data_IF_660045221434
#
_entry.id   IF_660045221434
#
_cell.length_a   1.000
_cell.length_b   1.000
_cell.length_c   1.000
_cell.angle_alpha   90.00
_cell.angle_beta   90.00
_cell.angle_gamma   90.00
#
_symmetry.space_group_name_H-M   'P 1'
#
loop_
_entity.id
_entity.type
_entity.pdbx_description
1 polymer ?
#
# COMPACT_ATOMS: atom_id res chain seq x y z
N UNK A 1 1.67 -26.93 34.73
CA UNK A 1 1.23 -25.72 34.67
C UNK A 1 1.08 -25.31 36.22
N UNK A 2 1.00 -24.06 36.37
CA UNK A 2 0.69 -23.84 37.65
C UNK A 2 -1.18 -23.01 37.40
N UNK A 3 -1.87 -23.97 38.18
CA UNK A 3 -3.69 -23.65 38.20
C UNK A 3 -3.44 -22.54 38.85
N UNK A 4 -3.78 -21.23 38.72
CA UNK A 4 -4.58 -20.14 39.32
C UNK A 4 -6.03 -20.15 39.47
N UNK A 5 -6.39 -20.54 40.82
CA UNK A 5 -7.62 -21.23 41.58
C UNK A 5 -8.39 -19.33 41.38
N UNK A 6 -8.78 -19.31 40.00
CA UNK A 6 -9.29 -17.70 40.09
C UNK A 6 -10.91 -17.93 39.70
N UNK A 7 -12.09 -17.65 40.32
CA UNK A 7 -13.02 -17.76 38.98
C UNK A 7 -13.13 -17.28 38.34
N UNK A 8 -14.07 -18.02 37.05
CA UNK A 8 -14.43 -17.32 35.38
C UNK A 8 -14.91 -16.25 35.63
N UNK A 9 -16.02 -15.60 36.62
CA UNK A 9 -16.17 -14.41 36.69
C UNK A 9 -15.55 -13.40 37.24
N UNK A 10 -14.13 -13.42 37.73
CA UNK A 10 -12.87 -12.70 37.98
C UNK A 10 -11.93 -12.21 36.77
N UNK A 11 -12.02 -13.93 35.87
CA UNK A 11 -11.25 -13.63 34.55
C UNK A 11 -11.51 -13.06 33.38
N UNK A 12 -13.04 -12.71 33.49
CA UNK A 12 -13.64 -12.26 32.43
C UNK A 12 -13.64 -11.01 32.57
N UNK A 13 -13.71 -10.38 34.42
CA UNK A 13 -13.99 -8.69 34.70
C UNK A 13 -12.02 -8.19 34.56
N UNK A 14 -11.07 -9.01 34.65
CA UNK A 14 -10.08 -8.82 34.31
C UNK A 14 -9.71 -8.49 33.16
N UNK A 15 -10.19 -9.28 31.86
CA UNK A 15 -9.94 -9.55 30.47
C UNK A 15 -10.65 -8.30 30.47
N UNK A 16 -11.64 -7.79 30.74
CA UNK A 16 -12.65 -6.61 29.92
C UNK A 16 -11.98 -5.30 31.19
N UNK A 17 -11.42 -5.29 32.00
CA UNK A 17 -10.87 -4.12 32.78
C UNK A 17 -9.65 -4.82 33.49
N UNK A 18 -8.08 -4.51 32.67
CA UNK A 18 -6.93 -4.50 33.45
C UNK A 18 -6.47 -4.12 34.39
N UNK A 19 -7.09 -2.41 34.20
CA UNK A 19 -6.99 -1.76 35.27
C UNK A 19 -7.50 -2.43 36.39
N UNK A 20 -8.24 -3.09 36.68
CA UNK A 20 -8.41 -3.65 38.44
C UNK A 20 -7.54 -4.60 38.65
N UNK A 21 -6.87 -4.96 37.75
CA UNK A 21 -5.30 -5.66 38.55
C UNK A 21 -4.38 -4.74 39.05
N UNK A 22 -4.52 -3.53 38.80
CA UNK A 22 -3.43 -2.37 39.88
C UNK A 22 -4.37 -1.80 41.24
N UNK A 23 -5.61 -2.46 41.50
CA UNK A 23 -6.24 -2.31 42.29
C UNK A 23 -5.97 -3.03 43.68
N UNK A 24 -5.79 -2.28 45.28
CA UNK A 24 -5.09 -3.20 46.27
C UNK A 24 -5.65 -4.79 46.08
N UNK A 25 -5.22 -5.09 47.27
CA UNK A 25 -4.80 -6.95 47.06
C UNK A 25 -6.45 -6.56 48.08
N UNK A 26 -7.19 -5.89 48.86
CA UNK A 26 -8.26 -5.64 49.98
C UNK A 26 -9.54 -5.75 48.71
N UNK A 27 -9.70 -5.37 47.62
CA UNK A 27 -10.33 -5.21 46.61
C UNK A 27 -10.81 -6.27 45.28
N UNK A 28 -9.56 -6.67 45.29
CA UNK A 28 -9.23 -7.74 44.26
C UNK A 28 -9.42 -8.85 44.58
N UNK A 29 -9.25 -9.42 46.03
CA UNK A 29 -9.58 -10.68 46.20
C UNK A 29 -8.12 -11.21 46.09
N UNK A 30 -7.06 -10.80 45.27
CA UNK A 30 -6.19 -11.38 45.10
C UNK A 30 -4.52 -11.68 45.43
N UNK A 31 -3.98 -12.18 45.37
CA UNK A 31 -2.43 -11.83 46.38
C UNK A 31 -1.52 -11.54 44.77
N UNK A 32 -0.89 -10.34 45.63
CA UNK A 32 0.32 -9.56 45.06
C UNK A 32 1.25 -10.81 44.01
N UNK A 33 1.75 -12.13 44.48
CA UNK A 33 2.24 -12.90 43.32
C UNK A 33 1.50 -13.53 42.65
N UNK A 34 -0.16 -13.12 42.78
CA UNK A 34 -0.78 -13.86 41.62
C UNK A 34 -1.19 -12.14 40.81
N UNK A 35 -1.34 -11.71 41.10
CA UNK A 35 -1.13 -10.42 39.83
C UNK A 35 -0.01 -9.86 39.07
N UNK A 36 0.75 -9.85 39.99
CA UNK A 36 2.36 -10.45 39.42
C UNK A 36 2.74 -11.34 38.38
N UNK A 37 2.31 -12.41 38.64
CA UNK A 37 2.10 -13.26 37.57
C UNK A 37 1.34 -13.34 36.41
N UNK A 38 -0.03 -12.91 36.66
CA UNK A 38 -0.89 -12.12 35.48
C UNK A 38 -0.25 -11.98 34.59
N UNK A 39 -0.04 -10.59 35.07
CA UNK A 39 1.20 -9.52 34.44
C UNK A 39 2.21 -10.09 33.50
N UNK A 40 3.03 -10.61 34.23
CA UNK A 40 4.46 -10.88 33.52
C UNK A 40 3.76 -12.29 32.71
N UNK A 41 3.16 -13.35 33.18
CA UNK A 41 3.16 -14.54 32.24
C UNK A 41 2.00 -14.34 31.13
N UNK A 42 1.00 -14.05 31.78
CA UNK A 42 -0.24 -13.67 30.60
C UNK A 42 -0.18 -12.39 29.86
N UNK A 43 0.04 -11.42 30.35
CA UNK A 43 -0.15 -10.30 29.22
C UNK A 43 0.98 -10.11 28.82
N UNK A 44 2.12 -9.70 29.61
CA UNK A 44 3.38 -9.08 28.82
C UNK A 44 4.00 -10.69 27.81
N UNK A 45 4.00 -11.53 28.03
CA UNK A 45 4.34 -12.78 27.14
C UNK A 45 3.23 -12.60 26.08
N UNK A 46 2.02 -12.92 25.92
CA UNK A 46 1.18 -12.43 25.12
C UNK A 46 0.92 -11.75 24.28
N UNK A 47 1.60 -10.17 24.78
CA UNK A 47 1.40 -9.30 24.12
C UNK A 47 3.18 -9.39 23.35
N UNK A 48 4.66 -9.96 23.80
CA UNK A 48 4.74 -10.31 23.03
C UNK A 48 5.20 -11.57 22.00
N UNK A 49 4.14 -12.63 21.70
CA UNK A 49 3.76 -13.50 20.85
C UNK A 49 3.61 -12.38 20.06
N UNK A 50 2.36 -11.80 19.85
CA UNK A 50 1.75 -11.09 18.92
C UNK A 50 2.51 -9.45 18.08
N UNK A 51 3.26 -9.57 18.68
CA UNK A 51 4.35 -8.47 18.63
C UNK A 51 5.02 -9.12 17.79
N UNK A 52 6.03 -10.36 17.70
CA UNK A 52 7.04 -10.69 17.29
C UNK A 52 6.24 -11.55 15.62
N UNK A 53 5.24 -11.60 15.79
CA UNK A 53 4.13 -12.53 14.23
C UNK A 53 4.12 -10.75 13.44
N UNK A 54 3.42 -9.89 14.51
CA UNK A 54 3.19 -8.60 13.45
C UNK A 54 4.77 -8.40 12.66
N UNK A 55 5.43 -8.38 13.26
CA UNK A 55 7.18 -7.79 13.09
C UNK A 55 7.49 -8.81 11.96
N UNK A 56 7.16 -9.92 12.14
CA UNK A 56 8.14 -10.99 10.80
C UNK A 56 6.99 -11.19 9.85
N UNK A 57 6.05 -10.70 9.88
CA UNK A 57 5.07 -10.52 8.78
C UNK A 57 5.59 -8.99 8.04
N UNK A 58 5.90 -7.86 9.32
CA UNK A 58 5.75 -6.42 8.27
C UNK A 58 7.58 -6.70 7.96
N UNK A 59 8.27 -7.12 8.22
CA UNK A 59 10.10 -7.95 7.86
C UNK A 59 9.56 -8.23 6.12
N UNK A 60 8.43 -9.61 6.50
CA UNK A 60 8.52 -10.20 5.38
C UNK A 60 8.05 -9.09 3.98
N UNK A 61 7.27 -8.61 4.57
CA UNK A 61 6.32 -7.44 3.39
C UNK A 61 7.43 -6.50 3.14
N UNK A 62 8.26 -5.76 3.75
CA UNK A 62 9.55 -5.11 2.96
C UNK A 62 10.39 -6.28 2.24
N UNK A 63 11.00 -7.11 2.79
CA UNK A 63 11.92 -7.86 1.81
C UNK A 63 11.25 -8.28 0.43
N UNK A 64 9.74 -8.96 0.68
CA UNK A 64 8.82 -8.87 -0.59
C UNK A 64 9.42 -7.31 -1.82
N UNK A 65 8.65 -6.60 -1.14
CA UNK A 65 8.42 -5.10 -1.92
C UNK A 65 9.67 -5.15 -2.28
N UNK A 66 11.37 -5.20 -1.82
CA UNK A 66 12.40 -4.72 -1.92
C UNK A 66 12.68 -5.77 -3.25
N UNK A 67 12.52 -6.98 -3.29
CA UNK A 67 12.55 -8.06 -4.43
C UNK A 67 11.79 -8.08 -5.77
N UNK A 68 10.48 -7.29 -5.75
CA UNK A 68 9.49 -6.89 -6.27
C UNK A 68 9.79 -5.33 -6.95
N UNK A 69 10.62 -4.66 -6.50
CA UNK A 69 11.34 -3.41 -6.89
C UNK A 69 12.52 -3.97 -7.72
N UNK A 70 13.26 -4.76 -7.37
CA UNK A 70 14.10 -5.34 -8.64
C UNK A 70 13.58 -6.21 -10.13
N UNK A 71 12.28 -6.83 -9.78
CA UNK A 71 11.64 -7.72 -11.25
C UNK A 71 10.85 -6.83 -11.67
N UNK A 72 10.47 -5.57 -11.14
CA UNK A 72 9.87 -4.28 -11.79
C UNK A 72 11.23 -3.68 -12.81
N UNK A 73 11.21 -4.04 -13.58
CA UNK A 73 11.68 -3.50 -15.00
C UNK A 73 11.07 -1.77 -15.00
N UNK A 74 11.41 -0.90 -14.42
CA UNK A 74 11.07 0.83 -14.56
C UNK A 74 12.00 1.08 -15.83
N UNK A 75 12.48 0.47 -16.22
CA UNK A 75 12.15 0.74 -17.86
C UNK A 75 11.35 1.39 -18.73
N UNK A 76 10.69 2.09 -18.40
CA UNK A 76 9.63 3.23 -19.43
C UNK A 76 10.52 3.48 -20.39
N UNK A 77 9.31 2.33 -21.24
CA UNK A 77 9.73 1.97 -22.87
C UNK A 77 9.69 3.05 -23.47
N UNK A 78 10.39 4.30 -23.17
CA UNK A 78 10.38 5.77 -23.54
C UNK A 78 10.86 5.64 -25.02
N UNK A 79 11.37 4.66 -25.71
CA UNK A 79 11.67 4.49 -26.88
C UNK A 79 11.12 3.87 -27.89
N UNK A 80 10.06 2.49 -27.10
CA UNK A 80 8.98 2.06 -28.08
C UNK A 80 7.62 2.95 -28.35
N UNK A 81 7.76 4.25 -27.17
CA UNK A 81 7.02 5.16 -27.22
C UNK A 81 6.66 6.49 -27.82
N UNK A 82 8.24 6.60 -28.60
CA UNK A 82 8.97 8.18 -29.12
C UNK A 82 8.65 6.88 -30.39
N UNK A 83 9.25 5.77 -30.75
CA UNK A 83 8.92 5.18 -31.71
C UNK A 83 7.41 5.20 -32.23
N UNK A 84 6.56 5.12 -31.68
CA UNK A 84 4.66 4.94 -32.09
C UNK A 84 4.21 6.47 -32.77
N UNK A 85 5.19 7.61 -32.14
CA UNK A 85 4.47 9.12 -32.06
C UNK A 85 4.83 9.27 -33.54
N UNK A 86 6.22 8.89 -33.47
CA UNK A 86 7.02 9.37 -35.15
C UNK A 86 5.91 8.41 -36.23
N UNK A 87 5.82 7.13 -35.75
CA UNK A 87 5.59 6.00 -37.04
C UNK A 87 3.66 6.70 -37.31
N UNK A 88 2.89 7.45 -36.32
CA UNK A 88 1.74 7.81 -36.48
C UNK A 88 1.88 9.13 -36.91
N UNK A 89 3.05 10.06 -36.60
CA UNK A 89 3.19 11.56 -37.59
C UNK A 89 3.11 11.17 -39.07
N UNK A 90 4.19 10.28 -39.23
CA UNK A 90 4.44 9.65 -41.07
C UNK A 90 3.41 9.52 -41.55
N UNK A 91 2.47 8.92 -40.74
CA UNK A 91 1.03 8.18 -41.80
C UNK A 91 -0.51 9.41 -41.46
N UNK A 92 -0.17 10.45 -41.01
CA UNK A 92 -1.14 11.65 -41.28
C UNK A 92 -0.56 12.60 -42.03
N UNK A 93 0.67 12.64 -43.02
CA UNK A 93 0.59 13.60 -44.09
C UNK A 93 0.42 13.65 -45.63
N UNK A 94 -1.20 12.38 -45.90
CA UNK A 94 -1.89 12.11 -46.66
C UNK A 94 -3.05 12.07 -46.96
N UNK A 95 -3.93 12.80 -46.35
CA UNK A 95 -5.08 13.06 -46.99
C UNK A 95 -5.41 14.81 -46.42
N UNK A 96 -5.70 15.71 -47.43
CA UNK A 96 -6.21 16.42 -47.72
C UNK A 96 -7.66 16.72 -47.81
N UNK A 97 -8.44 17.61 -46.62
CA UNK A 97 -9.70 18.07 -47.35
C UNK A 97 -9.77 19.52 -47.47
N UNK A 98 -10.69 19.49 -48.70
CA UNK A 98 -10.59 21.06 -49.22
C UNK A 98 -11.61 21.50 -48.37
N UNK A 99 -11.77 22.87 -48.16
CA UNK A 99 -13.17 23.21 -48.43
C UNK A 99 -12.68 25.30 -48.00
N UNK A 100 -13.06 25.99 -49.26
CA UNK A 100 -13.66 27.42 -49.34
C UNK A 100 -12.69 28.74 -48.20
N UNK A 101 -12.15 29.45 -49.56
CA UNK A 101 -12.68 30.89 -49.09
C UNK A 101 -11.01 31.72 -49.71
N UNK A 102 -11.34 32.22 -50.87
CA UNK A 102 -11.02 33.72 -51.33
C UNK A 102 -10.16 34.40 -51.54
N UNK A 103 -9.53 34.56 -52.52
CA UNK A 103 -8.71 35.49 -52.63
C UNK A 103 -7.36 35.94 -54.20
N UNK A 104 -7.77 36.08 -55.45
CA UNK A 104 -6.74 36.74 -56.39
C UNK A 104 -5.77 36.10 -56.61
N UNK A 105 -5.76 35.58 -57.92
CA UNK A 105 -4.92 35.51 -59.10
C UNK A 105 -3.37 35.81 -59.17
N UNK A 106 -2.59 34.93 -59.75
CA UNK A 106 -1.95 35.17 -61.62
C UNK A 106 -1.47 33.88 -61.88
N UNK A 107 -2.21 33.95 -62.94
CA UNK A 107 -1.10 32.99 -63.88
C UNK A 107 -1.12 33.87 -64.72
N UNK A 108 0.28 34.09 -65.42
CA UNK A 108 0.39 34.67 -66.79
C UNK A 108 0.67 33.48 -67.46
N UNK A 109 -0.03 33.40 -68.74
CA UNK A 109 -0.04 32.67 -69.49
C UNK A 109 0.26 33.56 -70.62
N UNK A 110 1.76 33.47 -71.66
CA UNK A 110 2.13 34.28 -72.62
C UNK A 110 2.44 32.77 -73.53
N UNK A 111 1.32 32.68 -74.40
CA UNK A 111 1.92 32.80 -76.07
C UNK A 111 1.03 32.22 -76.82
N UNK A 112 0.31 33.44 -77.86
CA UNK A 112 0.42 33.26 -79.08
C UNK A 112 -0.58 32.04 -80.01
N UNK A 113 -1.53 32.72 -80.69
CA UNK A 113 -2.20 31.71 -81.92
C UNK A 113 -3.42 32.16 -81.67
N UNK A 114 -3.88 32.74 -82.72
CA UNK A 114 -3.92 33.47 -84.11
C UNK A 114 -4.08 34.92 -84.38
#
# INVERSE_FOLDING_TARGET
>A
MNDISVSESLISTIIDDPSYLAKPTSETGLSAATVSYILSQGYTKGFKDVFYLNASLTAFATLISMVLIKDKDLSRDDARLKGRIEKDTEKDGTNTPGADGDGIEMAVLDRDKV
#
